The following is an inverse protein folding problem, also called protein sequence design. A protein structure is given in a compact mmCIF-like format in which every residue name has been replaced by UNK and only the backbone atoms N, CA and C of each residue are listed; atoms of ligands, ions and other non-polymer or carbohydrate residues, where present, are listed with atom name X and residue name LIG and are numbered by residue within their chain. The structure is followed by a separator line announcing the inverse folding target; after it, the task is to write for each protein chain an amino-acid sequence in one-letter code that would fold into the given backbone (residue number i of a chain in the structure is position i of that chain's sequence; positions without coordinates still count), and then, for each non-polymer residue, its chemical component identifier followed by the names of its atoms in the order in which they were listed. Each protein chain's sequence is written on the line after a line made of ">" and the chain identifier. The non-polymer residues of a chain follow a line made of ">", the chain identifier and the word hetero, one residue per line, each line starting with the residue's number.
data_IF_311474168747
#
_entry.id   IF_311474168747
#
_cell.length_a   1.000
_cell.length_b   1.000
_cell.length_c   1.000
_cell.angle_alpha   90.00
_cell.angle_beta   90.00
_cell.angle_gamma   90.00
#
_symmetry.space_group_name_H-M   'P 1'
#
loop_
_entity.id
_entity.type
_entity.pdbx_description
1 polymer ?
#
# COMPACT_ATOMS: atom_id res chain seq x y z
N UNK A 1 8.12 -16.47 7.18
CA UNK A 1 7.21 -15.56 7.04
C UNK A 1 7.37 -14.10 7.95
N UNK A 2 7.07 -13.01 8.03
CA UNK A 2 7.04 -11.85 8.91
C UNK A 2 5.91 -11.38 8.40
N UNK A 3 5.41 -10.94 9.84
CA UNK A 3 3.98 -9.73 9.99
C UNK A 3 4.69 -8.45 9.26
N UNK A 4 4.51 -8.46 8.16
CA UNK A 4 4.37 -6.58 7.73
C UNK A 4 3.18 -5.73 8.23
N UNK A 5 2.16 -6.09 8.57
CA UNK A 5 1.31 -5.22 9.29
C UNK A 5 0.41 -5.80 10.18
N UNK A 6 -0.17 -5.22 11.11
CA UNK A 6 -1.18 -5.60 11.83
C UNK A 6 -2.45 -4.38 11.95
N UNK A 7 -3.37 -4.48 11.82
CA UNK A 7 -4.30 -3.36 11.46
C UNK A 7 -5.70 -3.87 12.09
N UNK A 8 -6.14 -2.72 13.15
CA UNK A 8 -7.63 -2.57 13.55
C UNK A 8 -8.30 -1.72 12.69
N UNK A 9 -9.31 -2.17 12.08
CA UNK A 9 -10.27 -1.39 11.57
C UNK A 9 -11.37 -1.34 12.66
N UNK A 10 -11.84 0.17 12.99
CA UNK A 10 -12.69 0.18 13.68
C UNK A 10 -13.74 1.87 13.26
N UNK A 11 -15.21 1.88 13.43
CA UNK A 11 -15.66 2.95 13.30
C UNK A 11 -15.24 4.24 13.89
N UNK A 12 -15.29 5.51 13.29
CA UNK A 12 -15.54 6.67 13.99
C UNK A 12 -16.37 6.93 15.12
N UNK A 13 -15.49 7.36 16.34
CA UNK A 13 -16.63 7.43 17.82
C UNK A 13 -16.35 6.02 18.38
N UNK A 14 -14.78 5.46 17.78
CA UNK A 14 -14.56 4.01 18.92
C UNK A 14 -13.98 4.00 19.83
N UNK A 15 -14.39 3.13 20.98
CA UNK A 15 -13.90 3.11 22.19
C UNK A 15 -12.29 3.38 22.67
N UNK A 16 -11.49 4.26 22.95
CA UNK A 16 -9.96 4.29 23.21
C UNK A 16 -9.68 3.28 24.18
N UNK A 17 -10.18 2.63 24.77
CA UNK A 17 -9.55 1.55 25.49
C UNK A 17 -9.46 0.29 24.83
N UNK A 18 -10.58 0.26 23.56
CA UNK A 18 -10.51 -1.25 22.58
C UNK A 18 -8.94 -0.72 22.10
N UNK A 19 -8.45 0.52 21.61
CA UNK A 19 -7.27 1.04 20.80
C UNK A 19 -6.08 0.41 21.42
N UNK A 20 -6.47 1.07 22.55
CA UNK A 20 -5.04 0.65 23.70
C UNK A 20 -4.89 -0.61 23.79
N UNK A 21 -6.05 -1.58 24.20
CA UNK A 21 -5.96 -2.66 24.14
C UNK A 21 -5.23 -3.43 22.85
N UNK A 22 -5.75 -3.18 21.95
CA UNK A 22 -5.02 -3.66 20.38
C UNK A 22 -3.91 -3.14 20.56
N UNK A 23 -3.24 -2.05 20.32
CA UNK A 23 -1.52 -1.62 20.54
C UNK A 23 -0.74 -2.12 21.06
N UNK A 24 -1.24 -2.45 22.40
CA UNK A 24 -0.18 -3.03 23.40
C UNK A 24 0.01 -4.51 22.99
N UNK A 25 -1.16 -5.49 22.63
CA UNK A 25 -1.19 -6.60 22.17
C UNK A 25 -0.54 -6.90 21.01
N UNK A 26 -0.81 -6.28 19.80
CA UNK A 26 -0.28 -6.15 18.13
C UNK A 26 1.09 -6.27 18.76
N UNK A 27 2.10 -6.00 19.51
CA UNK A 27 3.26 -5.47 19.66
C UNK A 27 3.71 -6.85 19.91
N UNK A 28 3.17 -7.72 20.47
CA UNK A 28 3.86 -9.18 20.75
C UNK A 28 4.08 -9.95 19.67
N UNK A 29 3.28 -10.14 18.37
CA UNK A 29 3.15 -10.57 16.91
C UNK A 29 4.55 -9.88 16.42
N UNK A 30 4.96 -9.04 17.06
CA UNK A 30 6.35 -8.55 16.00
C UNK A 30 6.20 -7.60 14.44
N UNK A 31 5.59 -7.10 14.16
CA UNK A 31 5.02 -6.58 12.82
C UNK A 31 5.78 -5.73 12.88
N UNK A 32 6.22 -5.16 11.33
CA UNK A 32 6.86 -4.32 11.09
C UNK A 32 6.26 -3.02 11.30
N UNK A 33 4.87 -2.93 11.51
CA UNK A 33 3.95 -1.51 11.85
C UNK A 33 2.70 -2.20 12.40
N UNK A 34 2.41 -1.30 13.29
CA UNK A 34 0.84 -1.36 13.72
C UNK A 34 -0.08 -0.56 13.91
N UNK A 35 -1.22 -0.53 12.99
CA UNK A 35 -2.20 0.06 12.34
C UNK A 35 -3.48 0.51 12.71
N UNK A 36 -4.27 1.72 12.60
CA UNK A 36 -5.39 1.53 12.95
C UNK A 36 -6.10 2.17 11.61
N UNK A 37 -7.11 1.48 11.48
CA UNK A 37 -7.93 2.52 10.00
C UNK A 37 -9.46 2.77 10.85
N UNK A 38 -9.83 4.04 10.38
CA UNK A 38 -11.27 4.25 11.03
C UNK A 38 -12.38 4.31 9.53
N UNK A 39 -13.46 4.50 9.80
CA UNK A 39 -14.30 4.77 8.85
C UNK A 39 -14.37 6.45 8.67
N UNK A 40 -14.20 7.17 7.64
CA UNK A 40 -14.29 8.13 7.30
C UNK A 40 -15.30 9.11 8.64
N UNK A 41 -14.31 9.79 9.23
CA UNK A 41 -15.78 10.77 9.87
C UNK A 41 -16.26 11.19 9.14
N UNK A 42 -17.51 12.27 9.75
CA UNK A 42 -18.13 13.21 9.04
C UNK A 42 -16.87 14.51 9.68
N UNK A 43 -17.34 15.62 8.76
CA UNK A 43 -16.24 17.10 8.70
C UNK A 43 -15.95 17.49 10.58
N UNK A 44 -17.05 17.41 11.01
CA UNK A 44 -17.14 17.96 12.67
C UNK A 44 -16.23 16.79 13.56
N UNK A 45 -16.52 15.45 13.26
CA UNK A 45 -15.45 14.08 13.85
C UNK A 45 -14.11 14.18 13.82
N UNK A 46 -13.82 14.52 12.46
CA UNK A 46 -12.52 14.30 12.30
C UNK A 46 -11.30 14.72 12.46
N UNK A 47 -10.91 16.19 13.16
CA UNK A 47 -10.00 16.65 14.00
C UNK A 47 -10.33 15.78 15.37
N UNK A 48 -11.42 15.72 16.27
CA UNK A 48 -11.31 15.08 17.57
C UNK A 48 -11.14 12.97 17.48
N UNK A 49 -11.53 13.13 15.91
CA UNK A 49 -10.71 11.53 15.81
C UNK A 49 -9.58 11.35 15.66
N UNK A 50 -8.89 12.57 15.08
CA UNK A 50 -7.24 12.54 14.61
C UNK A 50 -6.67 12.35 15.55
N UNK A 51 -7.08 13.82 16.60
CA UNK A 51 -6.45 13.92 18.30
C UNK A 51 -6.69 13.17 18.78
N UNK A 52 -7.51 11.92 19.20
CA UNK A 52 -7.47 10.67 20.09
C UNK A 52 -7.07 9.78 19.43
N UNK A 53 -6.14 9.23 18.27
CA UNK A 53 -5.26 8.37 17.42
C UNK A 53 -4.11 9.19 18.18
N UNK A 54 -3.73 10.33 18.13
CA UNK A 54 -2.40 10.80 18.36
C UNK A 54 -2.71 10.89 19.79
N UNK A 55 -3.30 11.18 20.86
CA UNK A 55 -3.65 11.10 22.14
C UNK A 55 -3.04 9.28 22.34
N UNK A 56 -3.51 8.57 21.72
CA UNK A 56 -3.36 6.84 21.61
C UNK A 56 -1.95 6.54 21.45
N UNK A 57 -1.23 7.59 20.90
CA UNK A 57 -0.30 6.84 20.43
C UNK A 57 -0.30 5.96 19.16
N UNK A 58 -0.86 5.79 17.95
CA UNK A 58 -1.59 5.31 16.89
C UNK A 58 -0.18 6.17 15.64
N UNK A 59 1.25 5.03 15.50
CA UNK A 59 1.77 5.87 14.44
C UNK A 59 1.16 5.60 13.21
N UNK A 60 0.44 4.90 13.04
CA UNK A 60 -0.15 4.51 11.17
C UNK A 60 -1.17 4.57 11.42
N UNK A 61 -1.96 5.67 11.32
CA UNK A 61 -3.57 5.81 11.27
C UNK A 61 -4.22 6.53 9.75
N UNK A 62 -5.10 5.74 9.40
CA UNK A 62 -6.07 5.68 8.41
C UNK A 62 -7.30 6.14 8.31
N UNK A 63 -7.72 6.95 7.24
CA UNK A 63 -9.66 7.67 7.49
C UNK A 63 -9.91 7.22 6.53
N UNK A 64 -9.48 6.26 5.19
CA UNK A 64 -10.36 6.13 4.48
C UNK A 64 -10.19 7.02 3.10
N UNK A 65 -11.62 7.21 1.94
CA UNK A 65 -11.41 8.10 1.10
C UNK A 65 -12.19 9.53 1.82
N UNK A 66 -10.88 10.42 1.48
CA UNK A 66 -10.94 11.57 2.12
C UNK A 66 -10.15 12.64 0.66
N UNK A 67 -11.34 13.85 0.31
CA UNK A 67 -11.28 14.00 -0.83
C UNK A 67 -11.41 15.75 -0.62
N UNK A 68 -11.48 16.32 0.60
CA UNK A 68 -11.84 17.74 0.86
C UNK A 68 -10.23 18.48 0.97
N UNK A 69 -10.84 19.67 0.64
CA UNK A 69 -9.87 20.83 0.86
C UNK A 69 -8.77 21.14 2.05
N UNK A 70 -8.76 20.34 2.93
CA UNK A 70 -8.35 20.73 3.99
C UNK A 70 -7.55 19.59 4.17
N UNK A 71 -7.07 18.33 3.17
CA UNK A 71 -6.47 17.12 3.36
C UNK A 71 -4.90 17.34 3.50
N UNK A 72 -4.24 18.42 2.71
CA UNK A 72 -3.31 18.84 2.68
C UNK A 72 -2.58 18.95 4.14
N UNK A 73 -3.15 19.87 4.93
CA UNK A 73 -3.74 20.48 6.52
C UNK A 73 -3.52 18.61 7.44
N UNK A 74 -4.48 18.59 7.35
CA UNK A 74 -4.37 16.89 7.85
C UNK A 74 -3.41 16.29 7.61
N UNK A 75 -3.03 15.34 6.41
CA UNK A 75 -1.86 15.00 6.13
C UNK A 75 -0.59 15.62 6.83
N UNK A 76 -0.45 17.27 6.87
CA UNK A 76 0.79 17.54 7.58
C UNK A 76 0.67 17.52 8.85
N UNK A 77 -0.56 17.79 9.33
CA UNK A 77 -0.95 18.15 11.27
C UNK A 77 -0.63 16.63 11.87
N UNK A 78 -1.46 15.81 11.30
CA UNK A 78 -1.42 14.59 12.14
C UNK A 78 -0.58 13.31 11.51
N UNK A 79 0.03 13.41 10.00
CA UNK A 79 0.88 12.10 9.38
C UNK A 79 -0.16 11.31 8.64
N UNK A 80 -1.83 11.40 8.94
CA UNK A 80 -2.26 10.72 8.84
C UNK A 80 -2.65 10.14 7.47
N UNK A 81 -2.85 8.70 6.77
CA UNK A 81 -3.11 8.29 6.00
C UNK A 81 -4.54 8.10 5.08
N UNK A 82 -4.41 9.02 4.02
CA UNK A 82 -5.64 8.85 3.05
C UNK A 82 -5.69 8.72 1.98
N UNK A 83 -7.27 7.84 0.89
CA UNK A 83 -7.03 7.35 -0.26
C UNK A 83 -8.19 8.45 -0.85
N UNK A 84 -8.09 8.65 -2.13
CA UNK A 84 -8.61 9.49 -2.97
C UNK A 84 -8.81 8.55 -4.45
N UNK A 85 -9.86 8.59 -5.03
CA UNK A 85 -10.99 8.47 -5.74
C UNK A 85 -11.19 9.34 -7.28
N UNK A 86 -10.45 10.32 -6.91
CA UNK A 86 -10.24 11.66 -8.04
C UNK A 86 -9.22 12.12 -8.90
N UNK A 87 -8.86 11.41 -10.05
CA UNK A 87 -7.33 11.99 -10.53
C UNK A 87 -7.28 14.03 -10.31
N UNK A 88 -8.59 14.45 -10.44
CA UNK A 88 -8.55 15.92 -10.56
C UNK A 88 -8.09 16.69 -8.74
N UNK A 89 -8.57 15.77 -7.75
CA UNK A 89 -7.71 15.81 -6.33
C UNK A 89 -6.72 15.40 -5.96
N UNK A 90 -6.25 14.35 -6.64
CA UNK A 90 -4.96 13.79 -6.27
C UNK A 90 -4.07 14.33 -6.78
N UNK A 91 -4.14 15.67 -8.72
CA UNK A 91 -2.86 16.13 -8.68
C UNK A 91 -2.97 17.42 -8.03
N UNK A 92 -4.55 17.86 -8.07
CA UNK A 92 -4.49 19.32 -6.42
C UNK A 92 -3.39 19.48 -5.58
N UNK A 93 -3.53 18.03 -5.30
CA UNK A 93 -2.72 17.56 -3.51
C UNK A 93 -1.41 17.77 -4.21
N UNK A 94 -0.94 16.70 -4.87
CA UNK A 94 1.09 16.83 -5.62
C UNK A 94 0.78 17.95 -5.76
N UNK A 95 0.52 18.93 -6.71
CA UNK A 95 0.58 20.29 -6.81
C UNK A 95 0.61 21.23 -5.37
N UNK A 96 -0.03 21.24 -4.52
CA UNK A 96 0.30 21.70 -3.30
C UNK A 96 1.37 21.03 -2.45
N UNK A 97 1.67 19.83 -2.18
CA UNK A 97 2.40 19.46 -1.67
C UNK A 97 4.30 19.75 -2.37
N UNK A 98 4.03 20.00 -3.41
CA UNK A 98 5.12 20.47 -4.22
C UNK A 98 5.41 22.17 -4.43
N UNK A 99 4.02 22.51 -4.27
CA UNK A 99 4.54 24.15 -4.11
C UNK A 99 4.81 24.52 -2.67
N UNK A 100 4.24 23.91 -1.56
CA UNK A 100 4.96 23.69 -0.28
C UNK A 100 6.52 23.41 -0.14
N UNK A 101 7.06 22.92 -0.74
CA UNK A 101 8.55 22.38 -0.62
C UNK A 101 8.49 21.16 0.09
N UNK A 102 6.75 20.25 0.34
CA UNK A 102 7.29 18.63 1.04
C UNK A 102 6.52 17.81 0.54
N UNK A 103 6.70 17.36 -1.06
CA UNK A 103 6.46 16.21 -1.85
C UNK A 103 7.05 15.30 -1.07
N UNK A 104 7.38 15.20 0.08
CA UNK A 104 7.47 13.84 1.04
C UNK A 104 6.04 13.49 1.44
N UNK A 105 5.00 14.29 1.63
CA UNK A 105 3.79 14.22 2.15
C UNK A 105 2.91 13.21 1.13
N UNK A 106 3.04 12.92 0.19
CA UNK A 106 3.00 12.42 -0.85
C UNK A 106 2.41 10.48 -0.64
N UNK A 107 3.78 10.33 0.24
CA UNK A 107 3.83 9.44 0.82
C UNK A 107 2.29 8.56 1.59
N UNK A 108 1.94 9.73 2.77
CA UNK A 108 0.43 9.30 3.12
C UNK A 108 -0.99 9.53 2.05
N UNK A 109 -0.74 10.17 0.99
CA UNK A 109 -1.56 9.54 -0.04
C UNK A 109 -1.97 9.10 -1.46
N UNK A 110 -3.11 8.13 -1.46
CA UNK A 110 -3.13 7.25 -2.68
C UNK A 110 -3.80 7.56 -3.49
N UNK A 111 -3.61 7.18 -4.76
CA UNK A 111 -4.92 7.42 -5.69
C UNK A 111 -5.13 5.82 -5.59
N UNK A 112 -6.50 5.71 -5.78
CA UNK A 112 -7.17 4.39 -6.14
C UNK A 112 -8.00 4.29 -7.37
N UNK A 113 -7.87 4.14 -8.84
CA UNK A 113 -8.48 3.38 -9.84
C UNK A 113 -9.03 2.54 -9.87
N UNK A 114 -10.14 2.37 -10.70
CA UNK A 114 -10.68 1.28 -10.82
C UNK A 114 -11.84 0.70 -9.80
N UNK A 115 -11.65 1.26 -8.31
CA UNK A 115 -12.55 0.77 -7.52
C UNK A 115 -12.03 1.42 -6.22
N UNK A 116 -12.72 0.59 -5.42
CA UNK A 116 -11.87 1.13 -3.36
C UNK A 116 -11.99 -0.27 -2.88
N UNK A 117 -10.44 -0.08 -2.58
CA UNK A 117 -10.23 -1.25 -1.63
C UNK A 117 -10.82 -1.44 0.16
N UNK A 118 -11.07 -2.31 0.43
CA UNK A 118 -11.68 -2.19 1.46
C UNK A 118 -10.65 -3.07 2.49
N UNK A 119 -10.32 -2.56 3.89
CA UNK A 119 -9.94 -3.77 5.14
C UNK A 119 -8.51 -3.91 4.46
N UNK A 120 -8.21 -3.62 4.18
CA UNK A 120 -6.17 -3.77 3.81
C UNK A 120 -5.75 -3.19 4.29
N UNK A 121 -4.65 -4.02 5.53
CA UNK A 121 -3.71 -3.09 6.00
C UNK A 121 -2.68 -2.63 5.50
N UNK A 122 -2.92 -2.59 3.92
CA UNK A 122 -2.15 -1.74 3.56
C UNK A 122 -2.23 -0.02 2.95
N UNK A 123 -1.43 0.96 3.84
CA UNK A 123 -1.84 2.12 3.58
C UNK A 123 -0.69 2.68 2.66
N UNK A 124 -1.85 3.91 1.83
CA UNK A 124 -3.04 4.72 2.73
C UNK A 124 -3.93 4.13 1.30
N UNK A 125 -3.95 3.01 0.75
CA UNK A 125 -5.00 2.48 -0.26
C UNK A 125 -6.17 1.94 0.08
N UNK A 126 -6.89 2.18 1.33
CA UNK A 126 -7.63 1.28 1.74
C UNK A 126 -9.13 2.25 2.32
N UNK A 127 -10.33 1.99 2.50
CA UNK A 127 -10.91 1.99 3.52
C UNK A 127 -11.84 1.11 4.51
N UNK A 128 -12.19 1.21 5.28
CA UNK A 128 -12.99 0.31 6.37
C UNK A 128 -14.33 0.14 5.80
N UNK A 129 -14.73 -1.09 5.52
CA UNK A 129 -16.23 -1.57 5.49
C UNK A 129 -16.62 -2.45 6.72
N UNK A 130 -15.76 -3.52 7.33
CA UNK A 130 -15.80 -4.24 8.69
C UNK A 130 -14.68 -3.95 9.87
N UNK A 131 -15.25 -4.10 11.03
CA UNK A 131 -14.38 -3.88 12.07
C UNK A 131 -13.58 -5.04 12.52
N UNK A 132 -12.81 -4.95 13.03
CA UNK A 132 -11.86 -6.22 13.42
C UNK A 132 -10.05 -6.05 13.19
N UNK A 133 -9.53 -7.40 12.82
CA UNK A 133 -8.10 -7.04 12.33
C UNK A 133 -7.99 -7.67 11.06
N UNK A 134 -7.18 -7.04 10.90
CA UNK A 134 -6.74 -7.59 9.21
C UNK A 134 -5.13 -7.70 9.55
N UNK A 135 -4.13 -8.31 8.71
CA UNK A 135 -2.87 -9.28 8.53
C UNK A 135 -2.45 -8.81 7.42
N UNK A 136 -1.38 -8.22 7.30
CA UNK A 136 -0.39 -8.34 5.80
C UNK A 136 0.88 -9.01 6.26
N UNK A 137 1.39 -9.15 5.23
CA UNK A 137 2.83 -9.71 5.19
C UNK A 137 3.96 -9.54 4.45
N UNK A 138 4.98 -9.83 5.20
CA UNK A 138 6.49 -9.58 4.15
C UNK A 138 6.91 -11.28 4.38
N UNK A 139 6.80 -11.82 3.06
CA UNK A 139 7.13 -13.62 2.45
C UNK A 139 8.39 -13.18 0.86
N UNK A 140 8.83 -12.20 0.23
CA UNK A 140 9.86 -12.50 -0.61
C UNK A 140 10.36 -13.61 -0.41
N UNK A 141 11.29 -13.23 0.67
CA UNK A 141 12.51 -14.15 0.74
C UNK A 141 11.96 -15.94 1.26
N UNK A 142 11.09 -15.79 1.69
CA UNK A 142 9.93 -17.75 2.04
C UNK A 142 9.79 -18.09 0.87
N UNK A 143 9.82 -17.29 -0.44
CA UNK A 143 9.13 -18.23 -1.68
C UNK A 143 10.05 -18.76 -2.41
N UNK A 144 9.96 -20.13 -2.58
CA UNK A 144 11.26 -20.97 -3.34
C UNK A 144 10.57 -21.60 -4.62
N UNK A 145 9.39 -21.61 -4.46
CA UNK A 145 8.24 -21.86 -5.69
C UNK A 145 6.83 -21.51 -5.41
N UNK A 146 6.13 -21.52 -6.52
CA UNK A 146 4.35 -21.13 -6.00
C UNK A 146 3.71 -21.82 -5.12
N UNK A 147 3.87 -23.22 -4.73
CA UNK A 147 3.27 -24.19 -3.89
C UNK A 147 3.50 -23.50 -2.52
N UNK A 148 4.56 -22.89 -2.16
CA UNK A 148 4.60 -22.22 -1.28
C UNK A 148 3.83 -21.18 -0.78
N UNK A 149 2.69 -20.71 -1.57
CA UNK A 149 1.94 -19.54 -1.03
C UNK A 149 0.83 -19.62 -0.43
N UNK A 150 -0.29 -20.75 -0.77
CA UNK A 150 -1.27 -21.62 0.05
C UNK A 150 -0.74 -21.78 1.23
N UNK A 151 0.55 -22.55 1.82
CA UNK A 151 1.21 -22.52 2.90
C UNK A 151 1.28 -21.41 3.75
N UNK A 152 1.75 -20.33 3.21
CA UNK A 152 1.93 -19.19 4.28
C UNK A 152 1.13 -18.66 4.22
N UNK A 153 -0.49 -18.59 3.79
CA UNK A 153 -1.33 -17.97 3.72
C UNK A 153 -2.25 -18.50 4.58
N UNK A 154 -1.77 -19.83 4.61
CA UNK A 154 -2.57 -20.64 5.59
C UNK A 154 -2.30 -20.58 6.83
N UNK A 155 -0.80 -20.41 7.53
CA UNK A 155 -0.29 -19.69 8.73
C UNK A 155 -0.53 -19.16 8.80
N UNK A 156 -0.40 -17.86 8.33
CA UNK A 156 -0.85 -16.41 8.61
C UNK A 156 -2.36 -16.60 9.16
N UNK A 157 -3.16 -16.99 8.42
CA UNK A 157 -4.58 -17.29 9.10
C UNK A 157 -4.75 -17.45 10.46
N UNK A 158 -4.54 -18.73 10.90
CA UNK A 158 -4.28 -19.32 11.69
C UNK A 158 -3.75 -17.97 12.90
N UNK A 159 -2.86 -17.83 12.70
CA UNK A 159 -2.37 -16.81 13.64
C UNK A 159 -3.07 -15.45 13.41
N UNK A 160 -3.22 -15.33 12.56
CA UNK A 160 -4.77 -13.61 12.92
C UNK A 160 -5.43 -14.42 13.49
N UNK A 161 -6.38 -15.41 13.44
CA UNK A 161 -7.61 -15.56 14.19
C UNK A 161 -7.19 -16.06 15.57
N UNK A 162 -5.94 -16.94 15.77
CA UNK A 162 -5.53 -16.91 17.48
C UNK A 162 -5.55 -15.56 18.11
N UNK A 163 -4.52 -14.18 17.62
CA UNK A 163 -4.77 -13.25 17.85
C UNK A 163 -5.81 -12.10 18.18
N UNK A 164 -6.41 -12.36 17.52
CA UNK A 164 -7.74 -11.45 17.45
C UNK A 164 -8.47 -12.05 18.05
N UNK A 165 -8.87 -13.52 18.44
CA UNK A 165 -9.45 -13.90 19.19
C UNK A 165 -9.16 -13.82 20.86
N UNK A 166 -7.95 -13.45 21.10
CA UNK A 166 -6.91 -13.39 22.69
C UNK A 166 -7.39 -11.82 22.86
N UNK A 167 -7.94 -11.04 22.05
CA UNK A 167 -7.94 -9.24 22.01
C UNK A 167 -9.80 -9.02 22.10
N UNK A 168 -10.49 -10.58 21.96
CA UNK A 168 -11.85 -10.26 22.08
C UNK A 168 -12.22 -9.51 20.85
N UNK A 169 -11.69 -9.52 20.03
CA UNK A 169 -11.65 -8.95 18.30
C UNK A 169 -12.27 -10.33 17.24
N UNK A 170 -12.55 -9.63 16.23
CA UNK A 170 -13.06 -10.76 14.87
C UNK A 170 -11.75 -10.54 14.07
N UNK A 171 -11.32 -11.64 13.49
CA UNK A 171 -10.49 -11.72 12.54
C UNK A 171 -11.04 -11.19 11.19
N UNK A 172 -10.45 -10.25 10.39
CA UNK A 172 -11.10 -10.11 9.15
C UNK A 172 -10.71 -10.88 8.09
N UNK A 173 -8.71 -10.89 8.02
CA UNK A 173 -8.43 -12.16 7.11
C UNK A 173 -7.06 -11.50 7.11
N UNK A 174 -6.37 -12.12 5.90
CA UNK A 174 -4.72 -11.32 5.25
C UNK A 174 -4.87 -10.93 4.45
N UNK A 175 -4.70 -9.46 3.65
CA UNK A 175 -4.10 -9.59 2.42
C UNK A 175 -2.97 -9.85 2.18
N UNK A 176 -3.11 -10.98 1.30
CA UNK A 176 -2.14 -12.18 1.16
C UNK A 176 -1.05 -11.43 -0.32
N UNK A 177 -0.94 -9.89 -0.72
CA UNK A 177 -0.15 -9.64 -1.43
C UNK A 177 1.17 -9.66 -0.89
N UNK A 178 1.86 -10.07 -2.35
CA UNK A 178 3.12 -10.00 -2.17
C UNK A 178 4.23 -8.77 -2.16
N UNK A 179 4.47 -8.20 -1.34
CA UNK A 179 4.87 -6.70 -1.20
C UNK A 179 6.23 -7.19 -0.53
N UNK A 180 7.60 -5.80 -1.25
CA UNK A 180 8.61 -5.66 -0.44
C UNK A 180 9.03 -4.80 1.00
N UNK A 181 10.48 -5.18 1.46
CA UNK A 181 10.54 -4.47 1.87
C UNK A 181 12.05 -4.18 2.48
N UNK A 182 12.82 -2.93 1.47
CA UNK A 182 14.14 -2.85 1.24
C UNK A 182 14.89 -3.92 0.54
N UNK A 183 15.88 -4.94 1.40
CA UNK A 183 16.32 -6.09 0.53
C UNK A 183 15.83 -7.10 0.48
N UNK A 184 14.30 -7.12 1.35
CA UNK A 184 13.52 -8.31 0.97
C UNK A 184 12.56 -7.83 -0.20
N UNK A 185 13.40 -8.56 -1.34
CA UNK A 185 12.49 -7.93 -2.69
C UNK A 185 11.63 -8.79 -3.58
N UNK A 186 10.69 -7.95 -3.91
CA UNK A 186 9.53 -8.84 -4.83
C UNK A 186 10.40 -8.72 -6.61
N UNK A 187 10.96 -8.15 -6.55
CA UNK A 187 11.78 -8.54 -7.97
C UNK A 187 13.09 -9.92 -7.62
N UNK A 188 13.06 -9.45 -6.69
CA UNK A 188 14.58 -11.22 -6.08
C UNK A 188 13.19 -12.16 -6.20
N UNK A 189 12.29 -12.02 -5.77
CA UNK A 189 11.53 -13.40 -5.49
C UNK A 189 10.88 -14.03 -6.88
N UNK A 190 10.40 -13.03 -7.93
CA UNK A 190 9.75 -13.15 -9.42
C UNK A 190 11.54 -13.97 -9.98
N UNK A 191 12.95 -13.55 -9.38
CA UNK A 191 13.97 -14.24 -10.78
C UNK A 191 14.52 -15.58 -9.74
N UNK A 192 13.75 -15.72 -8.19
CA UNK A 192 14.26 -16.95 -7.85
C UNK A 192 13.00 -17.90 -8.50
N UNK A 193 11.96 -17.54 -8.82
CA UNK A 193 10.86 -18.63 -8.56
C UNK A 193 10.47 -19.18 -10.21
N UNK A 194 10.97 -18.12 -11.16
CA UNK A 194 10.74 -18.31 -12.26
C UNK A 194 11.86 -17.79 -13.49
N UNK A 195 12.89 -17.73 -12.62
CA UNK A 195 14.18 -17.61 -13.51
C UNK A 195 13.98 -15.93 -14.12
N UNK A 196 13.38 -15.34 -14.14
CA UNK A 196 12.74 -14.12 -15.13
C UNK A 196 12.72 -12.42 -13.98
N UNK A 197 13.83 -11.92 -14.29
CA UNK A 197 14.15 -10.41 -14.18
C UNK A 197 12.86 -9.53 -14.62
N UNK A 198 12.60 -8.79 -13.68
CA UNK A 198 11.94 -7.92 -13.64
C UNK A 198 12.36 -6.44 -14.54
N UNK A 199 11.33 -6.53 -15.46
CA UNK A 199 11.49 -5.49 -17.49
C UNK A 199 11.94 -6.64 -18.12
N UNK A 200 12.10 -8.14 -18.34
CA UNK A 200 12.38 -8.91 -19.20
C UNK A 200 10.94 -9.28 -19.52
N UNK A 201 11.07 -9.69 -21.00
CA UNK A 201 9.98 -10.78 -21.43
C UNK A 201 9.41 -11.77 -20.15
N UNK A 202 8.50 -11.76 -20.03
CA UNK A 202 8.19 -13.12 -19.03
C UNK A 202 7.58 -12.14 -17.71
N UNK A 203 7.93 -11.31 -17.29
CA UNK A 203 7.26 -10.39 -16.14
C UNK A 203 5.78 -10.83 -16.04
N UNK A 204 4.89 -9.94 -17.26
CA UNK A 204 3.76 -10.29 -16.76
C UNK A 204 3.11 -11.72 -16.37
N UNK A 205 4.15 -12.38 -17.19
CA UNK A 205 3.30 -13.81 -16.69
C UNK A 205 3.58 -14.62 -15.21
N UNK A 206 4.77 -14.35 -14.97
CA UNK A 206 5.47 -14.04 -13.75
C UNK A 206 4.64 -13.69 -12.31
N UNK A 207 4.51 -12.51 -12.83
CA UNK A 207 3.43 -11.57 -11.90
C UNK A 207 2.21 -12.01 -11.57
N UNK A 208 1.16 -12.54 -13.25
CA UNK A 208 -0.03 -13.09 -13.27
C UNK A 208 -0.22 -14.47 -12.93
N UNK A 209 1.45 -15.68 -12.31
CA UNK A 209 1.46 -16.79 -11.90
C UNK A 209 1.24 -16.16 -10.41
N UNK A 210 1.73 -15.53 -9.96
CA UNK A 210 2.02 -15.28 -8.19
C UNK A 210 0.66 -14.99 -7.73
N UNK A 211 -0.24 -13.84 -8.62
CA UNK A 211 -1.19 -13.78 -8.23
C UNK A 211 -2.51 -15.03 -7.99
N UNK A 212 -2.55 -15.48 -9.64
CA UNK A 212 -3.52 -17.22 -8.86
C UNK A 212 -3.29 -17.89 -7.96
N UNK A 213 -1.50 -18.09 -7.44
CA UNK A 213 -1.49 -18.65 -6.29
C UNK A 213 -1.45 -17.99 -5.00
N UNK A 214 -1.77 -16.65 -5.12
CA UNK A 214 -2.44 -15.81 -3.84
C UNK A 214 -4.16 -16.48 -3.47
N UNK A 215 -4.79 -16.17 -4.97
CA UNK A 215 -6.15 -16.38 -5.07
C UNK A 215 -6.71 -17.60 -4.86
N UNK A 216 -5.92 -18.85 -4.97
CA UNK A 216 -6.32 -20.11 -5.03
C UNK A 216 -5.99 -20.21 -3.94
N UNK A 217 -5.32 -19.70 -2.73
CA UNK A 217 -5.09 -20.32 -2.00
C UNK A 217 -6.08 -20.73 -0.42
N UNK A 218 -7.32 -20.20 -0.91
CA UNK A 218 -8.30 -20.68 -0.06
C UNK A 218 -8.81 -20.39 1.47
N UNK A 219 -7.66 -19.37 1.68
CA UNK A 219 -7.67 -18.42 2.93
C UNK A 219 -8.67 -17.83 2.67
N UNK A 220 -9.30 -16.86 3.89
CA UNK A 220 -9.69 -15.86 4.05
C UNK A 220 -9.40 -14.69 3.50
N UNK A 221 -9.32 -14.28 2.76
CA UNK A 221 -8.60 -12.90 2.45
C UNK A 221 -9.19 -11.63 1.92
N UNK A 222 -8.49 -10.42 2.63
CA UNK A 222 -8.99 -9.17 2.32
C UNK A 222 -7.84 -8.13 1.27
N UNK A 223 -8.58 -7.14 1.51
CA UNK A 223 -7.42 -6.34 0.94
C UNK A 223 -7.32 -6.30 -1.12
N UNK A 224 -6.21 -6.00 -0.86
CA UNK A 224 -5.24 -6.55 -2.76
C UNK A 224 -5.55 -7.97 -3.03
N UNK A 225 -4.60 -8.49 -2.52
CA UNK A 225 -3.98 -9.94 -2.84
C UNK A 225 -3.65 -9.98 -4.18
N UNK A 226 -2.78 -9.27 -4.53
CA UNK A 226 -1.80 -9.35 -5.92
C UNK A 226 -0.27 -8.98 -5.20
N UNK A 227 0.68 -9.13 -6.10
CA UNK A 227 2.14 -8.59 -6.09
C UNK A 227 1.77 -6.85 -6.43
N UNK A 228 2.86 -6.18 -5.81
CA UNK A 228 2.84 -5.15 -5.19
C UNK A 228 4.26 -4.78 -5.64
N UNK A 229 4.85 -3.90 -6.47
CA UNK A 229 6.11 -3.33 -7.06
C UNK A 229 6.35 -1.86 -6.64
N UNK A 230 6.27 -1.37 -5.50
CA UNK A 230 6.27 -0.05 -5.40
C UNK A 230 7.92 0.20 -5.70
N UNK A 231 8.28 1.34 -6.04
CA UNK A 231 9.90 1.78 -6.56
C UNK A 231 10.83 1.58 -5.32
N UNK A 232 10.56 2.56 -4.34
CA UNK A 232 10.98 2.94 -3.79
C UNK A 232 11.33 1.80 -2.26
N UNK A 233 9.98 1.55 -2.12
CA UNK A 233 9.95 -0.09 -1.00
C UNK A 233 10.73 -1.18 -1.45
N UNK A 234 11.49 -1.57 -2.71
CA UNK A 234 12.35 -2.44 -3.21
C UNK A 234 13.51 -1.98 -3.70
N UNK A 235 14.54 -2.55 -2.94
CA UNK A 235 16.26 -2.20 -3.37
C UNK A 235 16.14 -3.01 -5.16
N UNK A 236 15.96 -3.89 -5.07
CA UNK A 236 16.25 -4.34 -6.27
C UNK A 236 15.41 -3.53 -7.48
N UNK A 237 13.93 -2.84 -7.20
CA UNK A 237 13.77 -2.68 -8.85
C UNK A 237 14.23 -0.75 -8.62
N UNK A 238 14.88 -0.35 -7.40
CA UNK A 238 15.58 0.78 -7.56
C UNK A 238 16.61 0.94 -8.54
N UNK A 239 17.54 -0.40 -8.18
CA UNK A 239 18.69 -1.12 -9.00
C UNK A 239 18.81 -1.11 -10.30
N UNK A 240 17.42 -1.72 -10.52
CA UNK A 240 17.21 -2.05 -11.85
C UNK A 240 16.54 -0.71 -13.11
N UNK A 241 15.93 0.38 -12.28
CA UNK A 241 15.31 1.45 -12.36
C UNK A 241 16.87 2.70 -12.88
N UNK A 242 17.98 2.61 -11.98
CA UNK A 242 19.36 3.10 -12.00
C UNK A 242 20.29 2.33 -13.26
N UNK A 243 19.65 1.64 -13.66
CA UNK A 243 20.58 0.71 -14.90
C UNK A 243 19.70 0.85 -16.26
N UNK A 244 18.23 0.95 -15.82
CA UNK A 244 17.46 1.51 -17.01
C UNK A 244 16.65 0.42 -17.55
N UNK A 245 16.68 -0.87 -16.85
CA UNK A 245 16.26 -1.92 -17.01
C UNK A 245 14.77 -1.97 -16.67
N UNK A 246 14.15 -0.50 -15.86
CA UNK A 246 13.10 -0.28 -15.14
C UNK A 246 12.55 1.03 -15.36
N UNK A 247 11.63 1.24 -16.27
CA UNK A 247 11.50 2.56 -16.31
C UNK A 247 9.82 3.26 -16.27
N UNK A 248 9.40 3.79 -16.32
CA UNK A 248 8.08 4.50 -15.93
C UNK A 248 6.97 3.73 -16.71
N UNK A 249 7.34 3.88 -18.46
CA UNK A 249 6.56 2.89 -18.93
C UNK A 249 6.11 1.50 -18.73
N UNK A 250 7.34 0.65 -18.29
CA UNK A 250 7.22 -0.24 -17.64
C UNK A 250 6.60 -0.77 -16.88
N UNK A 251 6.48 0.16 -15.44
CA UNK A 251 5.73 0.09 -14.49
C UNK A 251 4.24 0.61 -14.37
N UNK A 252 4.10 1.24 -15.89
CA UNK A 252 2.52 1.64 -15.89
C UNK A 252 1.92 0.34 -16.57
N UNK A 253 2.59 -0.43 -17.27
CA UNK A 253 2.20 -1.96 -17.80
C UNK A 253 1.75 -2.77 -16.85
N UNK A 254 2.59 -2.79 -16.28
CA UNK A 254 2.54 -3.87 -15.29
C UNK A 254 1.50 -3.75 -14.44
N UNK A 255 0.87 -2.26 -14.34
CA UNK A 255 -0.37 -2.15 -13.19
C UNK A 255 -1.45 -3.06 -13.81
N UNK A 256 -0.87 -3.64 -15.33
CA UNK A 256 -2.06 -4.44 -15.79
C UNK A 256 -2.26 -6.27 -15.47
N UNK A 257 -1.14 -6.37 -14.40
CA UNK A 257 -1.10 -8.01 -13.65
C UNK A 257 -0.55 -7.27 -12.38
N UNK A 258 0.01 -6.40 -11.78
CA UNK A 258 -0.12 -6.06 -10.54
C UNK A 258 -1.24 -4.92 -9.51
N UNK A 259 -1.20 -4.52 -8.68
CA UNK A 259 -1.84 -4.27 -8.07
C UNK A 259 -1.34 -2.47 -7.51
N UNK A 260 0.14 -2.11 -7.88
CA UNK A 260 0.82 -0.78 -7.42
C UNK A 260 2.46 -1.33 -8.64
N UNK A 261 1.99 -1.04 -9.67
CA UNK A 261 2.55 -0.55 -10.71
C UNK A 261 3.54 0.36 -10.45
N UNK A 262 2.71 1.31 -10.78
CA UNK A 262 2.84 3.06 -10.36
C UNK A 262 3.09 3.31 -8.63
N UNK A 263 3.84 3.03 -7.76
CA UNK A 263 3.61 3.61 -6.53
C UNK A 263 4.84 3.72 -5.91
N UNK A 264 4.89 4.13 -4.31
CA UNK A 264 6.08 5.13 -4.48
C UNK A 264 7.30 5.73 -5.25
N UNK A 265 6.62 5.97 -6.72
CA UNK A 265 7.11 6.37 -7.39
C UNK A 265 7.96 7.77 -7.90
N UNK A 266 9.43 8.62 -7.23
CA UNK A 266 9.32 9.88 -7.96
C UNK A 266 9.30 9.78 -9.02
N UNK A 267 8.58 11.21 -9.60
CA UNK A 267 8.54 11.47 -11.01
C UNK A 267 8.83 12.67 -11.33
N UNK A 268 9.56 12.86 -12.45
CA UNK A 268 9.53 14.35 -13.05
C UNK A 268 8.77 14.35 -14.23
N UNK A 269 7.31 14.91 -14.54
CA UNK A 269 6.46 15.12 -14.65
C UNK A 269 6.05 16.28 -15.15
N UNK A 270 5.20 17.04 -15.78
CA UNK A 270 4.24 17.98 -15.95
C UNK A 270 3.03 17.71 -15.13
N UNK A 271 2.14 18.53 -15.32
CA UNK A 271 0.92 18.13 -14.34
C UNK A 271 -0.30 17.52 -15.76
N UNK A 272 0.10 17.85 -16.83
CA UNK A 272 -0.31 17.38 -18.22
C UNK A 272 -0.04 15.82 -18.62
N UNK A 273 1.01 15.64 -18.15
CA UNK A 273 1.42 14.42 -18.71
C UNK A 273 1.62 13.64 -17.77
N UNK A 274 1.76 13.93 -16.32
CA UNK A 274 1.00 12.92 -15.35
C UNK A 274 -0.22 12.71 -15.61
N UNK A 275 -1.24 13.61 -15.84
CA UNK A 275 -2.76 13.27 -15.89
C UNK A 275 -2.89 12.14 -16.54
N UNK A 276 -2.07 12.16 -18.18
CA UNK A 276 -2.08 11.36 -19.30
C UNK A 276 -1.84 10.00 -18.80
N UNK A 277 -0.54 9.70 -17.91
CA UNK A 277 -0.38 8.80 -17.04
C UNK A 277 -1.64 8.09 -16.36
N UNK A 278 -2.14 8.90 -15.57
CA UNK A 278 -3.28 8.37 -14.64
C UNK A 278 -4.24 8.01 -15.16
N UNK A 279 -4.84 8.60 -16.42
CA UNK A 279 -5.57 8.07 -17.57
C UNK A 279 -5.69 6.81 -18.03
N UNK A 280 -4.32 6.75 -18.92
CA UNK A 280 -3.32 4.97 -18.81
C UNK A 280 -4.13 4.32 -17.86
N UNK A 281 -3.73 4.83 -16.41
CA UNK A 281 -4.00 3.13 -15.49
C UNK A 281 -4.97 3.52 -14.91
N UNK A 282 -5.74 4.42 -15.27
CA UNK A 282 -7.34 4.66 -14.65
C UNK A 282 -7.99 3.38 -15.93
N UNK A 283 -7.71 3.48 -17.34
CA UNK A 283 -8.10 2.75 -18.42
C UNK A 283 -7.53 1.21 -18.05
N UNK A 284 -6.36 0.95 -17.67
CA UNK A 284 -6.12 -0.54 -17.24
C UNK A 284 -6.93 -1.06 -16.26
N UNK A 285 -6.76 -0.18 -14.85
CA UNK A 285 -7.72 -0.78 -13.59
C UNK A 285 -9.05 -1.14 -14.18
N UNK A 286 -9.81 -0.15 -14.89
CA UNK A 286 -11.10 -0.86 -15.75
C UNK A 286 -10.97 -2.20 -16.60
N UNK A 287 -10.39 -2.33 -17.17
CA UNK A 287 -9.74 -3.38 -18.15
C UNK A 287 -9.61 -4.61 -17.49
N UNK A 288 -8.57 -4.32 -16.34
CA UNK A 288 -8.46 -5.58 -15.13
C UNK A 288 -9.52 -6.00 -14.26
N UNK A 289 -10.51 -4.95 -14.22
CA UNK A 289 -11.73 -5.42 -13.48
C UNK A 289 -11.30 -5.39 -11.87
N UNK A 290 -9.99 -4.54 -11.74
CA UNK A 290 -9.05 -4.74 -9.92
C UNK A 290 -8.83 -3.59 -9.68
N UNK A 291 -9.02 -2.68 -8.58
CA UNK A 291 -8.22 -1.87 -8.05
C UNK A 291 -6.88 -1.92 -8.37
N UNK A 292 -6.05 -0.50 -8.90
CA UNK A 292 -5.14 0.05 -9.19
C UNK A 292 -4.65 0.59 -8.19
N UNK A 293 -3.96 1.20 -7.12
CA UNK A 293 -3.10 2.16 -5.98
C UNK A 293 -1.82 2.46 -6.56
N UNK A 294 -2.17 3.90 -6.83
CA UNK A 294 -0.57 5.03 -7.04
C UNK A 294 -0.56 5.63 -5.64
N UNK A 295 0.85 5.82 -5.99
CA UNK A 295 1.49 7.23 -4.66
C UNK A 295 2.80 7.61 -5.79
N UNK A 296 2.78 8.83 -5.82
CA UNK A 296 4.27 8.98 -6.70
C UNK A 296 4.58 10.26 -6.21
N UNK A 297 5.54 10.74 -6.15
CA UNK A 297 6.14 12.06 -5.69
C UNK A 297 6.56 13.05 -6.37
N UNK A 298 6.20 14.39 -6.71
CA UNK A 298 6.30 14.89 -7.52
C UNK A 298 8.07 15.24 -7.05
N UNK A 299 9.11 15.07 -8.11
CA UNK A 299 10.36 15.21 -7.71
C UNK A 299 11.27 15.94 -9.11
N UNK A 300 12.13 16.20 -9.26
CA UNK A 300 13.15 16.66 -10.19
C UNK A 300 14.74 16.63 -9.70
N UNK A 301 15.80 16.36 -10.79
CA UNK A 301 16.78 15.79 -10.43
C UNK A 301 16.75 14.06 -10.86
N UNK A 302 18.33 13.41 -10.55
CA UNK A 302 18.26 12.19 -10.63
C UNK A 302 17.97 11.30 -9.66
N UNK A 303 17.48 11.96 -8.49
CA UNK A 303 17.52 10.80 -7.21
C UNK A 303 16.26 11.75 -6.36
N UNK A 304 15.87 11.25 -5.67
CA UNK A 304 14.51 11.98 -4.60
C UNK A 304 14.82 10.68 -2.90
N UNK A 305 14.82 11.76 -2.22
CA UNK A 305 15.06 10.91 -1.05
C UNK A 305 13.78 10.60 0.16
N UNK A 306 12.92 9.25 -0.38
CA UNK A 306 11.87 8.81 0.11
C UNK A 306 12.04 8.34 1.58
N UNK A 307 10.94 9.37 2.33
CA UNK A 307 11.13 9.03 3.92
C UNK A 307 10.78 7.51 4.47
N UNK A 308 11.95 6.93 4.90
CA UNK A 308 11.71 5.65 5.65
C UNK A 308 12.44 4.48 4.82
N UNK A 309 12.63 4.87 3.20
CA UNK A 309 13.37 3.77 2.02
C UNK A 309 14.82 4.80 1.39
N UNK A 310 14.83 6.22 1.55
CA UNK A 310 16.11 6.62 1.34
C UNK A 310 16.34 6.91 -0.13
N UNK A 311 17.36 7.08 -0.80
CA UNK A 311 17.58 7.63 -2.46
C UNK A 311 16.75 6.79 -3.21
N UNK A 312 16.26 7.06 -3.99
CA UNK A 312 15.34 6.33 -5.12
C UNK A 312 15.12 7.56 -6.39
N UNK A 313 15.32 6.50 -7.50
CA UNK A 313 15.47 7.03 -8.76
C UNK A 313 14.66 7.72 -9.47
N UNK A 314 14.93 8.70 -10.23
CA UNK A 314 13.54 9.65 -10.32
C UNK A 314 13.56 9.02 -11.55
N UNK A 315 11.96 8.83 -11.94
CA UNK A 315 11.55 8.24 -13.38
C UNK A 315 11.16 9.62 -14.33
N UNK A 316 11.05 9.47 -15.78
CA UNK A 316 10.91 10.48 -16.33
C UNK A 316 9.85 9.29 -17.78
N UNK A 317 8.76 10.21 -18.38
CA UNK A 317 8.07 9.74 -18.97
C UNK A 317 8.65 9.59 -20.36
#
# INVERSE_FOLDING_TARGET
>A
MEIRAVALNVKWGFDPERVSRFLETARRLRPLTVRVSVTTPPREGLRPTLKALEELGVEYAAIGIYEEDDMEELVRTYGVFVAVTRIDRYLEFLRRVDRSGEPHLARNVALLLGGVVYDSPYYPATAVKNEGVALSLLYPDDLSALGDVPAILSSAERLGEEFASSIGERFLGVDGSLSPWGERSVAKAVERVFGVRIGEWGTHAAIRALNEAIWSSGGRLVGFNEVMLPLAEDEELKRLAERGALDLRRLVSYASTCVAGLDMAPIEADERELRRILLDLEAIAKTKGRAVGVRVFPASGQYFDVPGFGKTPVLRP
#
